data_IF_902992972633
#
_entry.id   IF_902992972633
#
_cell.length_a   1.000
_cell.length_b   1.000
_cell.length_c   1.000
_cell.angle_alpha   90.00
_cell.angle_beta   90.00
_cell.angle_gamma   90.00
#
_symmetry.space_group_name_H-M   'P 1'
#
loop_
_entity.id
_entity.type
_entity.pdbx_description
1 polymer ?
#
# COMPACT_ATOMS: atom_id res chain seq x y z
N UNK A 1 -17.56 0.90 8.35
CA UNK A 1 -16.74 2.09 8.16
C UNK A 1 -17.24 2.58 9.50
N UNK A 2 -19.16 2.67 9.75
CA UNK A 2 -18.84 3.46 11.37
C UNK A 2 -18.24 2.97 12.53
N UNK A 3 -18.22 1.73 12.28
CA UNK A 3 -17.37 1.63 13.71
C UNK A 3 -16.08 1.87 13.82
N UNK A 4 -15.47 2.19 12.88
CA UNK A 4 -13.84 2.12 12.29
C UNK A 4 -13.51 3.84 12.59
N UNK A 5 -14.80 5.02 12.05
CA UNK A 5 -14.96 6.23 12.46
C UNK A 5 -15.46 6.82 13.47
N UNK A 6 -16.07 5.98 14.45
CA UNK A 6 -16.23 5.88 15.90
C UNK A 6 -15.08 5.61 16.72
N UNK A 7 -13.81 4.90 16.07
CA UNK A 7 -12.71 3.87 17.13
C UNK A 7 -11.43 4.70 16.47
N UNK A 8 -10.88 5.36 17.07
CA UNK A 8 -9.08 5.36 17.17
C UNK A 8 -8.48 3.93 17.06
N UNK A 9 -8.92 3.21 18.15
CA UNK A 9 -8.18 1.95 18.64
C UNK A 9 -8.26 1.15 17.15
N UNK A 10 -9.67 0.88 17.03
CA UNK A 10 -9.87 0.05 15.80
C UNK A 10 -8.75 0.93 14.41
N UNK A 11 -8.69 2.02 14.16
CA UNK A 11 -8.11 2.17 13.10
C UNK A 11 -6.13 2.24 13.50
N UNK A 12 -6.08 1.90 14.59
CA UNK A 12 -4.65 1.79 15.35
C UNK A 12 -4.73 0.40 14.91
N UNK A 13 -5.39 -0.30 15.50
CA UNK A 13 -5.24 -1.78 15.22
C UNK A 13 -5.04 -2.53 13.33
N UNK A 14 -5.83 -1.79 12.90
CA UNK A 14 -5.60 -1.81 11.37
C UNK A 14 -4.45 -1.25 10.79
N UNK A 15 -3.77 -0.63 11.33
CA UNK A 15 -2.53 -0.05 10.64
C UNK A 15 -1.48 -0.98 11.46
N UNK A 16 -1.34 -1.48 13.04
CA UNK A 16 -0.83 -2.79 13.19
C UNK A 16 -0.52 -4.04 11.86
N UNK A 17 -1.93 -4.23 11.62
CA UNK A 17 -2.55 -4.97 10.71
C UNK A 17 -1.42 -5.00 9.04
N UNK A 18 -1.49 -3.76 9.03
CA UNK A 18 -0.76 -3.43 7.97
C UNK A 18 0.68 -3.60 8.18
N UNK A 19 1.07 -3.09 9.21
CA UNK A 19 2.71 -3.80 9.38
C UNK A 19 3.68 -5.13 9.18
N UNK A 20 2.13 -5.78 9.22
CA UNK A 20 2.70 -7.09 9.08
C UNK A 20 2.86 -7.10 7.66
N UNK A 21 1.89 -7.23 6.86
CA UNK A 21 1.73 -6.94 5.53
C UNK A 21 3.15 -6.02 4.66
N UNK A 22 3.67 -4.77 5.18
CA UNK A 22 4.23 -3.89 4.72
C UNK A 22 5.45 -4.97 4.63
N UNK A 23 6.12 -5.62 6.17
CA UNK A 23 7.24 -6.42 6.09
C UNK A 23 7.50 -6.89 5.43
N UNK A 24 6.40 -7.91 5.00
CA UNK A 24 5.97 -9.04 4.15
C UNK A 24 6.23 -8.58 2.24
N UNK A 25 6.10 -7.58 2.37
CA UNK A 25 6.15 -6.64 0.98
C UNK A 25 7.50 -5.91 1.03
N UNK A 26 8.42 -6.61 2.29
CA UNK A 26 9.77 -5.37 2.31
C UNK A 26 9.63 -3.81 2.41
N UNK A 27 8.80 -3.89 2.93
CA UNK A 27 8.46 -2.17 3.20
C UNK A 27 8.08 -1.68 4.13
N UNK A 28 8.00 -0.45 5.22
CA UNK A 28 7.85 -0.22 6.61
C UNK A 28 6.82 1.05 6.40
N UNK A 29 6.81 1.79 7.75
CA UNK A 29 6.40 2.48 8.06
C UNK A 29 7.05 3.34 9.16
N UNK A 30 6.90 5.08 9.22
CA UNK A 30 7.14 5.76 10.35
C UNK A 30 6.13 6.68 10.58
N UNK A 31 5.05 6.93 11.22
CA UNK A 31 3.79 7.24 11.29
C UNK A 31 3.23 6.63 10.44
N UNK A 32 3.24 7.86 9.31
CA UNK A 32 2.49 7.96 8.06
C UNK A 32 3.40 8.02 6.33
N UNK A 33 4.82 8.06 6.79
CA UNK A 33 5.32 8.07 5.80
C UNK A 33 5.80 6.22 5.47
N UNK A 34 5.87 6.41 4.06
CA UNK A 34 6.11 4.72 3.66
C UNK A 34 7.64 4.85 2.85
N UNK A 35 8.18 3.80 3.49
CA UNK A 35 9.61 3.54 2.73
C UNK A 35 9.88 1.86 2.70
N UNK A 36 10.66 2.18 1.19
CA UNK A 36 11.78 0.78 1.62
C UNK A 36 13.10 0.17 2.21
N UNK A 37 12.46 -1.21 2.32
CA UNK A 37 14.08 -1.83 3.32
C UNK A 37 15.16 -2.20 2.74
N UNK A 38 15.15 -2.37 1.41
CA UNK A 38 16.55 -2.78 0.55
C UNK A 38 16.21 -1.52 -0.86
N UNK A 39 17.18 -1.68 -1.61
CA UNK A 39 16.86 -0.93 -3.45
C UNK A 39 15.77 -1.47 -4.27
N UNK A 40 14.80 -0.52 -4.57
CA UNK A 40 14.22 -1.25 -5.12
C UNK A 40 14.46 -2.19 -6.77
N UNK A 41 14.29 -3.14 -6.58
CA UNK A 41 14.05 -4.28 -7.75
C UNK A 41 13.70 -5.41 -7.12
N UNK A 42 13.30 -5.83 -8.84
CA UNK A 42 12.10 -7.50 -8.42
C UNK A 42 13.49 -8.43 -7.91
N UNK A 43 14.44 -8.35 -8.05
CA UNK A 43 15.01 -9.44 -7.03
C UNK A 43 14.58 -9.45 -5.44
N UNK A 44 14.45 -8.34 -5.38
CA UNK A 44 14.41 -7.89 -3.76
C UNK A 44 12.65 -7.82 -3.04
N UNK A 45 11.59 -7.83 -4.23
CA UNK A 45 10.56 -7.58 -4.25
C UNK A 45 9.08 -7.54 -5.40
N UNK A 46 8.89 -9.16 -4.80
CA UNK A 46 7.68 -10.16 -5.56
C UNK A 46 6.71 -8.85 -5.96
N UNK A 47 6.49 -8.12 -5.55
CA UNK A 47 4.95 -7.54 -5.81
C UNK A 47 5.60 -5.83 -7.09
N UNK A 48 7.15 -6.03 -7.18
CA UNK A 48 7.48 -5.44 -8.73
C UNK A 48 7.09 -6.35 -10.23
N UNK A 49 7.47 -7.60 -9.52
CA UNK A 49 7.53 -8.73 -10.88
C UNK A 49 5.68 -8.21 -11.30
N UNK A 50 5.87 -8.33 -12.76
CA UNK A 50 4.71 -8.69 -13.45
C UNK A 50 3.80 -9.86 -13.04
N UNK A 51 2.36 -9.28 -13.24
CA UNK A 51 1.09 -10.17 -13.09
C UNK A 51 1.28 -11.01 -11.79
N UNK A 52 2.36 -10.46 -10.45
CA UNK A 52 2.41 -10.63 -9.03
C UNK A 52 0.89 -10.48 -8.48
N UNK A 53 0.52 -11.38 -7.81
CA UNK A 53 -1.22 -11.52 -7.16
C UNK A 53 -0.85 -10.41 -5.92
N UNK A 54 0.34 -10.00 -5.74
CA UNK A 54 0.83 -9.17 -4.26
C UNK A 54 -0.18 -7.93 -4.79
N UNK A 55 0.37 -7.68 -6.34
CA UNK A 55 -0.23 -6.24 -6.78
C UNK A 55 -1.54 -5.92 -6.43
N UNK A 56 -2.68 -7.24 -6.28
CA UNK A 56 -3.73 -7.00 -6.14
C UNK A 56 -4.16 -6.63 -4.52
N UNK A 57 -3.31 -7.13 -4.03
CA UNK A 57 -3.02 -7.21 -2.54
C UNK A 57 -3.10 -5.98 -1.93
N UNK A 58 -2.06 -5.36 -2.61
CA UNK A 58 -1.50 -3.67 -2.43
C UNK A 58 -2.90 -2.98 -2.79
N UNK A 59 -3.64 -2.98 -4.01
CA UNK A 59 -5.08 -2.58 -4.03
C UNK A 59 -5.85 -2.90 -2.53
N UNK A 60 -6.18 -3.72 -2.80
CA UNK A 60 -7.09 -4.27 -1.63
C UNK A 60 -6.59 -3.59 -0.09
N UNK A 61 -5.26 -3.19 0.26
CA UNK A 61 -4.71 -2.49 1.64
C UNK A 61 -4.86 -1.51 1.14
N UNK A 62 -4.42 -0.36 0.45
CA UNK A 62 -5.18 0.84 -0.36
C UNK A 62 -6.51 0.71 -0.13
N UNK A 63 -7.23 0.18 -0.59
CA UNK A 63 -8.73 0.46 -0.70
C UNK A 63 -9.19 0.58 1.24
N UNK A 64 -8.51 -0.86 1.71
CA UNK A 64 -9.49 -0.93 3.51
C UNK A 64 -8.63 0.26 4.19
N UNK A 65 -7.52 0.58 3.64
CA UNK A 65 -6.55 2.12 4.33
C UNK A 65 -7.73 2.96 4.27
N UNK A 66 -8.36 3.45 2.79
CA UNK A 66 -8.71 4.32 2.72
C UNK A 66 -10.33 4.41 3.21
N UNK A 67 -10.75 3.67 3.09
CA UNK A 67 -12.49 3.37 3.74
C UNK A 67 -12.47 3.40 5.09
N UNK A 68 -11.81 2.96 5.87
CA UNK A 68 -11.59 2.87 7.34
C UNK A 68 -11.23 3.71 8.04
N UNK A 69 -10.62 4.54 7.45
CA UNK A 69 -10.56 6.40 7.98
C UNK A 69 -8.86 6.19 8.63
N UNK A 70 -8.22 5.93 7.00
CA UNK A 70 -6.51 5.68 7.17
C UNK A 70 -6.02 6.38 5.91
N UNK A 71 -7.05 7.14 5.57
CA UNK A 71 -6.79 8.04 3.89
C UNK A 71 -5.53 8.91 4.07
N UNK A 72 -4.52 9.24 4.56
CA UNK A 72 -3.33 9.28 4.78
C UNK A 72 -2.31 8.87 4.41
N UNK A 73 -2.71 7.17 4.73
CA UNK A 73 -1.51 6.18 4.75
C UNK A 73 -2.14 5.36 3.25
N UNK A 74 -3.30 5.50 3.13
CA UNK A 74 -3.59 5.23 1.97
C UNK A 74 -2.84 5.55 0.66
N UNK A 75 -2.91 7.14 0.55
CA UNK A 75 -2.37 7.88 -0.38
C UNK A 75 -1.03 7.64 -0.23
N UNK A 76 -0.41 7.84 0.80
CA UNK A 76 0.95 7.72 1.29
C UNK A 76 1.78 6.16 0.44
N UNK A 77 1.11 5.32 0.85
CA UNK A 77 1.14 4.03 0.20
C UNK A 77 1.30 4.10 -1.46
N UNK A 78 -0.04 4.50 -1.60
CA UNK A 78 -0.43 4.89 -3.15
C UNK A 78 0.92 5.42 -4.00
N UNK A 79 1.14 6.05 -3.57
CA UNK A 79 2.49 7.62 -3.80
C UNK A 79 3.69 6.44 -4.02
N UNK A 80 4.48 5.99 -3.26
CA UNK A 80 5.69 5.14 -3.08
C UNK A 80 4.96 3.80 -3.98
N UNK A 81 4.15 3.03 -4.26
CA UNK A 81 3.75 1.83 -5.25
C UNK A 81 3.88 2.64 -6.30
N UNK A 82 3.48 3.79 -6.93
CA UNK A 82 3.71 4.72 -8.15
C UNK A 82 4.77 5.40 -8.28
N UNK A 83 5.95 5.75 -7.73
CA UNK A 83 6.86 6.27 -8.00
C UNK A 83 7.82 5.33 -7.57
N UNK A 84 7.63 4.04 -7.33
CA UNK A 84 8.48 2.79 -7.62
C UNK A 84 8.32 2.30 -8.98
N UNK A 85 6.99 2.18 -9.32
CA UNK A 85 6.96 1.98 -10.34
C UNK A 85 7.46 2.14 -11.66
N UNK A 86 7.15 3.83 -11.81
CA UNK A 86 8.35 4.69 -12.64
C UNK A 86 9.99 4.77 -12.76
N UNK A 87 10.90 4.56 -11.06
CA UNK A 87 11.82 4.15 -11.19
C UNK A 87 11.94 2.90 -12.08
N UNK A 88 11.20 1.79 -11.66
CA UNK A 88 11.90 0.20 -12.21
C UNK A 88 10.77 -0.33 -13.98
N UNK A 89 9.34 -0.06 -14.13
CA UNK A 89 9.05 0.29 -15.32
C UNK A 89 8.42 -1.43 -15.48
N UNK A 90 8.62 -1.99 -14.23
CA UNK A 90 8.24 -3.56 -14.58
C UNK A 90 6.66 -3.88 -13.93
N UNK A 91 6.40 -2.47 -13.27
CA UNK A 91 4.03 -2.95 -13.35
C UNK A 91 3.44 -2.48 -14.39
N UNK A 92 2.78 -3.01 -14.85
CA UNK A 92 1.72 -2.27 -15.83
C UNK A 92 0.94 -1.05 -15.40
N UNK A 93 0.66 0.05 -16.26
CA UNK A 93 0.11 1.48 -16.09
C UNK A 93 -1.27 0.68 -15.88
N UNK A 94 -2.04 -0.23 -16.07
CA UNK A 94 -2.91 -0.95 -15.70
C UNK A 94 -3.13 -1.34 -13.89
N UNK A 95 -2.31 -1.51 -13.74
CA UNK A 95 -2.02 -2.00 -12.30
C UNK A 95 -1.54 -0.68 -11.60
N UNK A 96 -0.72 0.09 -11.38
CA UNK A 96 -0.74 1.38 -11.32
C UNK A 96 -2.44 2.49 -11.08
N UNK A 97 -2.97 1.95 -12.17
CA UNK A 97 -4.27 2.84 -11.97
C UNK A 97 -5.31 1.71 -11.57
N UNK A 98 -5.34 0.60 -10.99
CA UNK A 98 -5.98 0.15 -9.96
C UNK A 98 -5.94 0.48 -8.48
N UNK A 99 -4.52 1.19 -8.44
CA UNK A 99 -4.32 1.72 -7.02
C UNK A 99 -4.70 3.23 -6.97
N UNK A 100 -4.68 3.77 -7.85
CA UNK A 100 -5.20 4.79 -8.01
C UNK A 100 -6.51 5.26 -7.58
N UNK A 101 -6.98 4.63 -8.19
CA UNK A 101 -8.60 4.02 -8.10
C UNK A 101 -9.30 3.79 -6.81
N UNK A 102 -8.04 2.67 -5.93
CA UNK A 102 -8.21 2.49 -4.50
C UNK A 102 -8.78 4.04 -3.32
N UNK A 103 -8.05 4.52 -4.05
CA UNK A 103 -8.14 5.82 -3.42
C UNK A 103 -9.59 6.79 -3.62
N UNK A 104 -10.33 6.57 -4.54
CA UNK A 104 -11.38 7.09 -5.19
C UNK A 104 -13.02 6.83 -4.31
N UNK A 105 -13.22 7.80 -3.94
CA UNK A 105 -15.02 7.38 -2.97
C UNK A 105 -16.15 7.60 -4.18
#
# INVERSE_FOLDING_TARGET
>A
REAFANSEELRIAHLKALDLLLEFWGLQRDGCEISSIQPLSPSNYVWLKSHDHNQLRLTRAIRSLYLLGNEQIAANLCDFLVAATRETGMVSDKTVEYWRNALKG
#
